data_IF_903915144616
#
_entry.id   IF_903915144616
#
_cell.length_a   1.000
_cell.length_b   1.000
_cell.length_c   1.000
_cell.angle_alpha   90.00
_cell.angle_beta   90.00
_cell.angle_gamma   90.00
#
_symmetry.space_group_name_H-M   'P 1'
#
loop_
_entity.id
_entity.type
_entity.pdbx_description
1 polymer ?
#
# COMPACT_ATOMS: atom_id res chain seq x y z
N UNK A 1 -16.37 21.26 -4.96
CA UNK A 1 -16.41 20.42 -3.71
C UNK A 1 -16.84 18.68 -3.61
N UNK A 2 -18.03 18.49 -4.51
CA UNK A 2 -18.29 17.60 -4.70
C UNK A 2 -16.80 16.23 -4.94
N UNK A 3 -15.95 17.01 -5.59
CA UNK A 3 -14.76 15.92 -5.14
C UNK A 3 -14.03 15.77 -4.41
N UNK A 4 -13.58 16.51 -3.60
CA UNK A 4 -13.01 16.36 -1.98
C UNK A 4 -13.79 15.46 -1.06
N UNK A 5 -15.47 15.36 -1.58
CA UNK A 5 -16.07 14.41 -0.75
C UNK A 5 -16.06 13.11 -1.24
N UNK A 6 -15.61 12.63 -2.52
CA UNK A 6 -15.66 11.39 -3.18
C UNK A 6 -14.48 10.66 -3.05
N UNK A 7 -13.23 12.01 -2.41
CA UNK A 7 -11.87 11.23 -2.50
C UNK A 7 -11.97 10.64 -0.88
N UNK A 8 -11.18 9.25 -1.12
CA UNK A 8 -10.85 8.39 0.18
C UNK A 8 -9.64 8.91 0.28
N UNK A 9 -9.32 9.64 1.82
CA UNK A 9 -8.31 10.16 2.09
C UNK A 9 -7.40 9.25 2.94
N UNK A 10 -6.40 8.70 2.11
CA UNK A 10 -5.49 7.86 2.88
C UNK A 10 -4.87 8.18 4.84
N UNK A 11 -4.33 9.52 4.59
CA UNK A 11 -4.13 10.55 5.77
C UNK A 11 -4.99 10.85 5.72
N UNK A 12 -6.74 11.00 5.95
CA UNK A 12 -7.74 11.39 6.31
C UNK A 12 -7.59 13.13 6.88
N UNK A 13 -6.93 13.35 7.59
CA UNK A 13 -7.29 15.16 8.09
C UNK A 13 -6.26 15.98 7.38
N UNK A 14 -4.76 14.72 7.84
CA UNK A 14 -3.43 15.57 7.54
C UNK A 14 -3.49 15.79 6.19
N UNK A 15 -4.03 15.06 5.11
CA UNK A 15 -3.95 15.22 3.82
C UNK A 15 -4.70 16.20 3.13
N UNK A 16 -5.88 15.63 3.72
CA UNK A 16 -7.00 16.94 3.74
C UNK A 16 -6.25 18.52 3.58
N UNK A 17 -5.86 18.48 4.73
CA UNK A 17 -5.51 19.85 5.19
C UNK A 17 -4.27 20.44 3.91
N UNK A 18 -3.03 19.44 3.75
CA UNK A 18 -1.82 19.14 3.49
C UNK A 18 -2.45 20.31 1.48
N UNK A 19 -3.39 19.26 1.23
CA UNK A 19 -3.98 19.48 -0.39
C UNK A 19 -4.60 20.66 -0.28
N UNK A 20 -5.67 21.00 0.72
CA UNK A 20 -5.92 22.38 1.04
C UNK A 20 -5.26 23.46 1.13
N UNK A 21 -4.05 23.59 1.90
CA UNK A 21 -3.08 24.84 2.06
C UNK A 21 -2.56 25.13 0.64
N UNK A 22 -1.94 23.77 -0.08
CA UNK A 22 -1.07 23.86 -1.49
C UNK A 22 -2.51 24.80 -2.65
N UNK A 23 -3.15 24.11 -2.65
CA UNK A 23 -4.48 24.47 -3.46
C UNK A 23 -4.16 26.20 -2.98
N UNK A 24 -4.56 26.34 -2.28
CA UNK A 24 -4.71 27.74 -1.45
C UNK A 24 -3.61 28.40 -1.54
N UNK A 25 -1.97 28.01 -1.95
CA UNK A 25 -1.24 28.44 -2.01
C UNK A 25 -0.51 28.67 -3.48
N UNK A 26 -1.63 28.16 -4.31
CA UNK A 26 -0.82 27.91 -5.49
C UNK A 26 -2.31 29.04 -6.27
N UNK A 27 -3.41 29.09 -5.70
CA UNK A 27 -4.28 29.76 -6.33
C UNK A 27 -4.47 31.46 -5.81
N UNK A 28 -3.46 32.00 -6.51
CA UNK A 28 -3.78 33.74 -6.29
C UNK A 28 -5.28 34.23 -7.06
N UNK A 29 -6.28 33.35 -7.31
CA UNK A 29 -7.05 33.75 -7.98
C UNK A 29 -9.07 33.32 -6.84
N UNK A 30 -9.66 34.05 -6.59
CA UNK A 30 -10.51 33.59 -5.82
C UNK A 30 -11.65 32.23 -6.08
N UNK A 31 -11.55 31.89 -7.01
CA UNK A 31 -11.99 30.51 -7.34
C UNK A 31 -10.81 29.39 -7.93
N UNK A 32 -10.90 28.18 -7.14
CA UNK A 32 -10.33 26.85 -7.51
C UNK A 32 -11.18 26.36 -8.48
N UNK A 33 -10.21 26.26 -9.46
CA UNK A 33 -11.14 25.47 -10.98
C UNK A 33 -11.28 23.46 -10.29
N UNK A 34 -12.13 23.29 -10.46
CA UNK A 34 -12.64 21.59 -10.24
C UNK A 34 -11.66 21.28 -11.00
N UNK A 35 -11.02 21.42 -12.26
CA UNK A 35 -10.70 20.84 -13.14
C UNK A 35 -8.96 20.16 -12.48
N UNK A 36 -8.58 21.65 -11.93
CA UNK A 36 -7.16 21.15 -11.17
C UNK A 36 -7.13 20.77 -10.20
N UNK A 37 -8.18 20.60 -9.06
CA UNK A 37 -8.05 19.84 -7.87
C UNK A 37 -8.52 18.47 -8.38
N UNK A 38 -9.07 17.83 -9.57
CA UNK A 38 -9.11 16.93 -10.21
C UNK A 38 -7.75 15.89 -10.58
N UNK A 39 -6.60 17.00 -11.09
CA UNK A 39 -5.66 16.58 -11.42
C UNK A 39 -4.76 16.75 -10.49
N UNK A 40 -4.61 17.72 -9.66
CA UNK A 40 -3.85 17.15 -8.32
C UNK A 40 -4.39 15.87 -7.02
N UNK A 41 -5.39 15.52 -7.43
CA UNK A 41 -5.86 14.64 -6.51
C UNK A 41 -5.24 13.14 -7.53
N UNK A 42 -5.72 13.05 -8.88
CA UNK A 42 -4.98 12.32 -9.60
C UNK A 42 -3.61 11.99 -9.47
N UNK A 43 -2.45 13.12 -9.40
CA UNK A 43 -1.47 12.51 -8.74
C UNK A 43 -0.92 12.27 -7.46
N UNK A 44 -1.74 12.59 -6.62
CA UNK A 44 -1.65 12.37 -5.22
C UNK A 44 -2.30 11.27 -5.10
N UNK A 45 -2.99 10.52 -6.12
CA UNK A 45 -3.60 9.02 -6.20
C UNK A 45 -2.56 8.02 -6.37
N UNK A 46 -1.61 8.61 -7.76
CA UNK A 46 -0.60 7.98 -8.03
C UNK A 46 0.38 8.17 -7.12
N UNK A 47 0.76 8.92 -6.60
CA UNK A 47 1.80 8.91 -5.44
C UNK A 47 1.31 7.96 -4.32
N UNK A 48 0.24 7.54 -3.73
CA UNK A 48 -0.08 7.20 -2.41
C UNK A 48 -0.36 5.75 -3.15
N UNK A 49 -1.28 5.74 -4.49
CA UNK A 49 -1.66 4.21 -4.85
C UNK A 49 -0.39 3.06 -5.22
N UNK A 50 0.88 3.77 -5.87
CA UNK A 50 2.15 3.34 -5.29
C UNK A 50 2.63 2.75 -4.23
N UNK A 51 2.30 3.31 -3.25
CA UNK A 51 2.44 3.09 -1.86
C UNK A 51 2.08 2.05 -1.41
N UNK A 52 0.34 2.17 -2.05
CA UNK A 52 -0.63 1.30 -1.75
C UNK A 52 -0.81 -0.09 -2.04
N UNK A 53 0.33 -0.51 -3.03
CA UNK A 53 0.65 -2.04 -3.41
C UNK A 53 0.97 -2.79 -2.06
N UNK A 54 0.77 -2.62 -1.30
CA UNK A 54 -0.18 -4.05 -0.40
C UNK A 54 -0.96 -4.33 -0.74
N UNK A 55 -0.81 -5.67 -1.24
CA UNK A 55 -2.07 -6.84 -1.71
C UNK A 55 -3.02 -6.98 -0.88
N UNK A 56 -4.18 -6.79 -0.95
CA UNK A 56 -4.89 -6.89 0.09
C UNK A 56 -4.73 -8.01 0.98
N UNK A 57 -4.74 -7.85 2.10
CA UNK A 57 -4.48 -9.84 2.76
C UNK A 57 -5.46 -9.55 3.12
N UNK A 58 -5.78 -10.75 2.24
CA UNK A 58 -7.20 -11.93 1.79
C UNK A 58 -7.44 -12.69 3.17
N UNK A 59 -8.20 -11.85 4.01
CA UNK A 59 -8.05 -12.85 5.02
C UNK A 59 -9.32 -13.48 4.52
N UNK A 60 -9.87 -14.05 3.43
CA UNK A 60 -10.72 -15.25 3.29
C UNK A 60 -9.84 -16.37 2.65
N UNK A 61 -8.21 -16.21 2.72
CA UNK A 61 -7.74 -17.25 2.54
C UNK A 61 -7.18 -18.18 4.18
N UNK A 62 -6.74 -19.38 3.81
CA UNK A 62 -6.64 -20.07 5.19
C UNK A 62 -5.46 -19.45 5.27
N UNK A 63 -4.84 -19.82 6.88
CA UNK A 63 -3.59 -19.51 7.38
C UNK A 63 -2.51 -20.31 6.41
N UNK A 64 -2.56 -21.19 6.44
CA UNK A 64 -1.90 -22.12 5.30
C UNK A 64 -1.67 -21.45 4.14
N UNK A 65 -2.19 -20.91 3.49
CA UNK A 65 -2.25 -20.42 1.95
C UNK A 65 -1.05 -18.91 1.92
N UNK A 66 -1.29 -18.19 3.08
CA UNK A 66 -1.22 -17.24 3.34
C UNK A 66 0.46 -17.59 4.11
N UNK A 67 0.68 -18.75 4.97
CA UNK A 67 1.90 -19.38 5.17
C UNK A 67 3.04 -19.48 4.09
N UNK A 68 1.97 -20.06 2.71
CA UNK A 68 2.64 -20.15 1.78
C UNK A 68 3.16 -19.48 0.54
N UNK A 69 2.18 -18.30 0.61
CA UNK A 69 2.64 -17.20 0.10
C UNK A 69 4.04 -16.10 0.63
N UNK A 70 3.98 -16.16 1.92
CA UNK A 70 5.20 -15.78 2.73
C UNK A 70 6.06 -16.42 2.63
N UNK A 71 6.46 -17.87 2.41
CA UNK A 71 7.30 -18.58 2.39
C UNK A 71 8.11 -18.34 0.92
N UNK A 72 7.08 -18.68 0.06
CA UNK A 72 7.39 -18.47 -1.39
C UNK A 72 8.36 -16.99 -1.65
N UNK A 73 7.66 -15.64 -0.91
CA UNK A 73 8.57 -14.22 -0.76
C UNK A 73 10.12 -14.36 -0.19
N UNK A 74 10.22 -14.88 0.64
CA UNK A 74 11.13 -14.97 1.27
C UNK A 74 12.17 -15.69 0.69
N UNK A 75 11.76 -17.20 -0.25
CA UNK A 75 12.02 -17.83 -0.62
C UNK A 75 13.00 -17.23 -2.19
N UNK A 76 12.28 -16.65 -2.51
CA UNK A 76 12.37 -15.61 -3.74
C UNK A 76 13.64 -14.54 -3.39
N UNK A 77 13.44 -14.10 -2.15
CA UNK A 77 14.10 -12.69 -1.84
C UNK A 77 15.71 -13.45 -1.32
N UNK A 78 14.96 -14.89 -1.09
CA UNK A 78 16.90 -15.44 -0.64
C UNK A 78 17.59 -16.56 -1.76
N UNK A 79 17.12 -16.48 -2.88
CA UNK A 79 17.47 -17.06 -3.78
C UNK A 79 17.20 -18.71 -3.71
N UNK A 80 16.34 -19.08 -3.25
CA UNK A 80 16.16 -20.96 -3.28
C UNK A 80 17.05 -21.15 -1.82
N UNK A 81 18.00 -20.09 -0.87
CA UNK A 81 18.10 -21.07 0.58
C UNK A 81 17.31 -20.86 1.36
N UNK A 82 16.46 -22.37 1.63
CA UNK A 82 16.05 -22.63 2.29
C UNK A 82 16.68 -22.43 3.97
N UNK A 83 17.67 -22.82 4.34
CA UNK A 83 17.93 -22.20 5.75
C UNK A 83 17.90 -21.01 5.73
N UNK A 84 18.31 -19.85 4.69
CA UNK A 84 18.49 -18.35 5.15
C UNK A 84 17.15 -18.09 5.42
N UNK A 85 15.64 -18.73 4.40
CA UNK A 85 14.35 -18.54 4.47
C UNK A 85 13.90 -18.53 6.09
N UNK A 86 14.48 -20.07 6.19
CA UNK A 86 13.91 -19.96 7.60
C UNK A 86 14.53 -19.55 9.02
N UNK A 87 15.68 -18.73 8.66
CA UNK A 87 16.41 -17.68 9.94
C UNK A 87 15.59 -16.57 10.05
N UNK A 88 15.28 -15.70 8.57
CA UNK A 88 14.73 -14.69 8.20
C UNK A 88 13.44 -15.07 8.69
N UNK A 89 12.43 -15.92 8.41
CA UNK A 89 11.22 -16.71 9.18
C UNK A 89 11.19 -16.66 10.90
N UNK A 90 11.80 -16.83 11.40
CA UNK A 90 12.17 -17.13 12.69
C UNK A 90 11.45 -18.99 13.15
N UNK A 91 12.09 -19.68 12.03
CA UNK A 91 11.52 -21.01 12.42
C UNK A 91 12.24 -21.66 11.91
N UNK A 92 12.11 -23.07 12.46
CA UNK A 92 13.02 -24.03 12.27
C UNK A 92 13.09 -24.64 10.47
N UNK A 93 14.56 -25.37 9.96
CA UNK A 93 13.70 -25.73 8.68
C UNK A 93 12.98 -26.81 8.71
N UNK A 94 12.69 -27.61 9.61
CA UNK A 94 11.47 -28.55 9.81
C UNK A 94 10.34 -28.28 9.71
N UNK A 95 9.82 -27.08 10.35
CA UNK A 95 8.80 -26.10 10.54
C UNK A 95 8.28 -25.53 8.66
N UNK A 96 9.59 -25.00 8.26
CA UNK A 96 9.35 -24.39 7.13
C UNK A 96 8.97 -25.83 5.46
N UNK A 97 9.58 -26.60 5.95
CA UNK A 97 9.16 -27.90 5.08
C UNK A 97 8.24 -28.39 5.16
N UNK A 98 7.55 -28.41 6.46
CA UNK A 98 6.17 -28.72 7.12
C UNK A 98 5.11 -28.14 6.65
N UNK A 99 5.62 -26.66 6.23
CA UNK A 99 4.26 -25.56 5.83
C UNK A 99 4.27 -25.81 4.40
N UNK A 100 5.30 -26.18 3.61
CA UNK A 100 5.75 -26.49 1.99
C UNK A 100 4.89 -27.94 1.80
N UNK A 101 4.59 -28.89 2.34
CA UNK A 101 3.59 -30.00 2.60
C UNK A 101 2.17 -29.73 2.26
#
# INVERSE_FOLDING_TARGET
MELLRQYDWPENYTQLKRVLDELASITETSYISSLYIRQFLEEENKIYACSREEKPFDFERTLDEINRDIISQVLEKTKGNQTAAAKKLGISRSTLWRLLK
#
